data_IF_759794955001
#
_entry.id   IF_759794955001
#
_cell.length_a   1.000
_cell.length_b   1.000
_cell.length_c   1.000
_cell.angle_alpha   90.00
_cell.angle_beta   90.00
_cell.angle_gamma   90.00
#
_symmetry.space_group_name_H-M   'P 1'
#
loop_
_entity.id
_entity.type
_entity.pdbx_description
1 polymer ?
#
# COMPACT_ATOMS: atom_id res chain seq x y z
N UNK A 1 -0.17 14.28 32.07
CA UNK A 1 0.80 14.58 33.19
C UNK A 1 1.24 12.84 34.06
N UNK A 2 0.83 12.65 35.05
CA UNK A 2 1.70 11.19 35.72
C UNK A 2 0.55 10.81 36.66
N UNK A 3 0.63 9.61 37.08
CA UNK A 3 -0.10 9.07 37.74
C UNK A 3 0.40 8.19 39.27
N UNK A 4 1.88 8.51 38.96
CA UNK A 4 2.46 7.87 40.33
C UNK A 4 4.12 8.56 40.14
N UNK A 5 4.95 8.56 41.77
CA UNK A 5 6.67 9.29 41.47
C UNK A 5 6.81 8.27 42.43
N UNK A 6 7.67 7.57 42.41
CA UNK A 6 8.72 6.85 43.11
C UNK A 6 9.76 7.50 43.71
N UNK A 7 10.09 7.34 44.83
CA UNK A 7 11.20 7.46 45.50
C UNK A 7 12.24 6.95 45.25
N UNK A 8 13.50 7.55 45.62
CA UNK A 8 14.75 7.07 46.31
C UNK A 8 14.89 5.88 46.56
N UNK A 9 13.91 5.74 47.80
CA UNK A 9 13.51 4.71 48.64
C UNK A 9 12.80 3.44 48.43
N UNK A 10 12.39 3.65 46.91
CA UNK A 10 11.17 2.82 45.95
C UNK A 10 10.03 2.66 46.49
N UNK A 11 9.61 3.78 47.69
CA UNK A 11 8.24 4.61 47.89
C UNK A 11 7.38 4.99 46.94
N UNK A 12 6.67 3.98 46.22
CA UNK A 12 5.22 4.67 45.52
C UNK A 12 4.08 5.41 46.00
N UNK A 13 4.08 6.89 45.72
CA UNK A 13 3.03 7.83 45.91
C UNK A 13 2.45 7.97 44.71
N UNK A 14 1.14 7.66 44.60
CA UNK A 14 -0.35 7.87 44.16
C UNK A 14 -0.52 9.70 44.44
N UNK A 15 -0.60 10.06 43.14
CA UNK A 15 -0.22 11.56 42.85
C UNK A 15 -2.10 12.02 42.54
N UNK A 16 -2.75 11.11 42.68
CA UNK A 16 -4.42 11.05 42.40
C UNK A 16 -4.87 11.50 44.02
N UNK A 17 -4.01 11.50 45.20
CA UNK A 17 -4.36 11.84 46.48
C UNK A 17 -3.55 12.62 47.52
N UNK A 18 -2.74 13.25 46.77
CA UNK A 18 -1.32 13.46 47.19
C UNK A 18 -1.04 15.46 46.58
N UNK A 19 -0.35 16.25 47.05
CA UNK A 19 -0.35 17.71 46.73
C UNK A 19 0.91 17.58 45.82
N UNK A 20 0.23 17.38 44.63
CA UNK A 20 1.20 17.47 43.63
C UNK A 20 2.30 18.93 43.23
N UNK A 21 2.18 19.74 43.72
CA UNK A 21 2.91 21.24 43.55
C UNK A 21 3.85 20.75 44.29
N UNK A 22 3.90 20.55 45.74
CA UNK A 22 4.87 20.19 47.10
C UNK A 22 5.48 19.11 46.47
N UNK A 23 4.71 17.97 45.49
CA UNK A 23 6.14 16.79 45.05
C UNK A 23 6.84 17.15 43.90
N UNK A 24 6.46 18.25 43.41
CA UNK A 24 7.00 18.61 42.09
C UNK A 24 8.23 19.36 42.57
N UNK A 25 8.09 20.26 43.74
CA UNK A 25 9.19 20.72 44.25
C UNK A 25 10.27 19.78 44.64
N UNK A 26 9.74 18.83 45.06
CA UNK A 26 11.17 18.07 46.31
C UNK A 26 11.21 17.01 45.10
N UNK A 27 11.24 17.14 44.02
CA UNK A 27 11.74 15.48 42.92
C UNK A 27 13.46 16.10 42.68
N UNK A 28 13.95 15.19 43.16
CA UNK A 28 15.75 14.94 42.83
C UNK A 28 16.19 13.91 42.34
N UNK A 29 17.72 13.83 41.37
CA UNK A 29 17.90 12.51 41.12
C UNK A 29 17.42 11.44 41.54
N UNK A 30 17.19 10.21 40.82
CA UNK A 30 17.09 9.16 41.03
C UNK A 30 15.68 8.76 41.69
N UNK A 31 14.79 9.97 41.50
CA UNK A 31 13.46 9.51 42.11
C UNK A 31 13.22 8.81 40.50
N UNK A 32 11.84 8.30 40.24
CA UNK A 32 11.11 7.93 38.97
C UNK A 32 10.03 8.14 38.71
N UNK A 33 9.33 9.02 38.12
CA UNK A 33 7.35 9.15 37.49
C UNK A 33 7.15 8.74 36.45
N UNK A 34 6.29 8.12 36.88
CA UNK A 34 5.29 7.42 35.96
C UNK A 34 4.19 7.83 35.09
N UNK A 35 4.94 8.26 34.07
CA UNK A 35 3.79 9.55 33.25
C UNK A 35 3.42 9.14 32.26
N UNK A 36 2.42 9.60 31.95
CA UNK A 36 1.55 9.40 31.30
C UNK A 36 1.96 9.25 29.71
N UNK A 37 1.31 8.56 28.94
CA UNK A 37 1.88 8.59 26.93
C UNK A 37 2.29 10.12 26.94
N UNK A 38 2.78 10.34 25.98
CA UNK A 38 2.83 11.53 24.82
C UNK A 38 3.79 11.08 23.70
N UNK A 39 3.53 12.72 22.91
CA UNK A 39 3.81 12.38 21.16
C UNK A 39 5.33 11.99 21.52
N UNK A 40 5.83 10.99 20.60
CA UNK A 40 7.30 10.81 20.22
C UNK A 40 7.67 9.38 21.13
N UNK A 41 6.55 8.55 21.86
CA UNK A 41 7.01 7.60 22.79
C UNK A 41 6.63 6.48 21.73
N UNK A 42 8.14 5.89 22.06
CA UNK A 42 7.69 4.49 21.39
C UNK A 42 7.01 3.30 22.06
N UNK A 43 5.61 2.44 20.95
CA UNK A 43 5.55 1.72 21.65
C UNK A 43 4.89 -0.01 20.95
N UNK A 44 5.25 -0.74 20.78
CA UNK A 44 4.85 -2.28 20.12
C UNK A 44 3.70 -2.09 19.75
N UNK A 45 3.28 -2.28 18.58
CA UNK A 45 1.83 -2.48 18.11
C UNK A 45 1.77 -3.78 17.34
N UNK A 46 1.17 -4.80 17.74
CA UNK A 46 0.38 -6.37 17.33
C UNK A 46 -0.78 -6.43 16.81
N UNK A 47 -1.00 -7.03 15.84
CA UNK A 47 -2.51 -8.39 15.17
C UNK A 47 -1.84 -9.44 15.94
N UNK A 48 -3.12 -10.28 16.53
CA UNK A 48 -3.23 -11.61 15.95
C UNK A 48 -4.08 -12.05 15.02
N UNK A 49 -3.48 -13.19 14.57
CA UNK A 49 -2.22 -14.35 14.76
C UNK A 49 -1.32 -13.47 14.31
N UNK A 50 -0.04 -13.71 14.99
CA UNK A 50 1.65 -13.47 14.93
C UNK A 50 2.13 -14.30 14.10
N UNK A 51 1.88 -14.36 12.62
CA UNK A 51 2.44 -15.66 12.09
C UNK A 51 4.14 -15.10 11.22
N UNK A 52 4.11 -14.15 11.50
CA UNK A 52 5.39 -13.83 11.46
C UNK A 52 6.44 -12.73 12.35
N UNK A 53 7.35 -11.84 11.97
CA UNK A 53 7.71 -10.83 13.25
C UNK A 53 7.55 -9.85 12.90
N UNK A 54 7.17 -9.38 11.55
CA UNK A 54 6.42 -7.83 10.87
C UNK A 54 4.96 -8.13 11.60
N UNK A 55 4.47 -9.08 12.31
CA UNK A 55 2.92 -8.84 13.58
C UNK A 55 3.15 -8.70 14.16
N UNK A 56 4.28 -7.83 14.99
CA UNK A 56 4.50 -6.81 16.22
C UNK A 56 5.88 -6.15 15.40
N UNK A 57 5.44 -4.52 15.49
CA UNK A 57 6.85 -3.60 15.19
C UNK A 57 6.61 -2.43 15.72
N UNK A 58 7.78 -1.38 16.28
CA UNK A 58 7.68 -0.33 17.06
C UNK A 58 7.24 0.57 15.91
N UNK A 59 5.67 1.56 16.92
CA UNK A 59 5.34 2.74 16.74
C UNK A 59 5.76 3.54 17.07
N UNK A 60 5.94 4.82 16.97
CA UNK A 60 5.66 6.34 17.51
C UNK A 60 4.17 6.60 17.84
N UNK A 61 3.91 6.86 19.09
CA UNK A 61 3.05 7.23 19.83
C UNK A 61 2.49 9.06 19.03
N UNK A 62 1.26 9.15 18.96
CA UNK A 62 0.70 10.15 18.50
C UNK A 62 -0.88 10.30 19.15
N UNK A 63 -0.88 11.13 20.09
CA UNK A 63 -1.95 11.36 20.73
C UNK A 63 -2.79 12.35 20.11
N UNK A 64 -3.78 11.93 20.07
CA UNK A 64 -4.74 11.84 19.21
C UNK A 64 -6.65 11.68 19.67
N UNK A 65 -7.63 12.71 19.81
CA UNK A 65 -8.98 12.61 20.61
C UNK A 65 -9.72 11.21 19.69
N UNK A 66 -10.38 10.68 20.57
CA UNK A 66 -10.70 9.25 19.85
C UNK A 66 -10.77 7.64 21.04
N UNK A 67 -11.68 7.05 20.29
CA UNK A 67 -11.14 5.58 21.74
C UNK A 67 -10.69 4.40 20.37
N UNK A 68 -10.24 4.76 19.56
CA UNK A 68 -9.49 3.40 18.34
C UNK A 68 -8.20 3.87 18.39
N UNK A 69 -7.12 2.85 18.28
CA UNK A 69 -5.78 2.82 17.81
C UNK A 69 -6.14 3.40 15.99
N UNK A 70 -5.30 4.21 15.42
CA UNK A 70 -5.34 4.65 14.10
C UNK A 70 -3.39 4.14 13.49
N UNK A 71 -4.10 3.66 12.46
CA UNK A 71 -2.60 2.73 11.96
C UNK A 71 -2.93 3.63 10.16
N UNK A 72 -1.67 3.67 9.49
CA UNK A 72 -1.45 4.28 8.40
C UNK A 72 -1.57 2.65 7.48
N UNK A 73 -2.71 3.16 6.56
CA UNK A 73 -3.05 2.40 5.43
C UNK A 73 -1.75 1.44 4.70
N UNK A 74 -0.73 2.42 4.73
CA UNK A 74 0.63 1.42 3.85
C UNK A 74 0.38 0.29 4.79
N UNK A 75 0.89 0.70 6.18
CA UNK A 75 1.86 -0.38 7.06
C UNK A 75 0.19 -1.79 7.62
N UNK A 76 -0.81 -1.99 6.50
CA UNK A 76 -2.25 -2.47 6.90
C UNK A 76 -1.25 -3.80 6.43
N UNK A 77 -0.55 -4.08 5.01
CA UNK A 77 -0.29 -5.50 4.85
C UNK A 77 0.81 -6.40 6.17
N UNK A 78 1.94 -5.72 6.26
CA UNK A 78 2.59 -6.39 7.28
C UNK A 78 1.86 -7.20 8.90
N UNK A 79 0.68 -6.43 8.87
CA UNK A 79 -0.39 -7.01 9.94
C UNK A 79 -1.41 -7.48 9.35
N UNK A 80 -1.65 -7.67 8.27
CA UNK A 80 -2.80 -8.16 7.47
C UNK A 80 -4.02 -7.86 7.91
N UNK A 81 -3.94 -6.46 8.33
CA UNK A 81 -5.40 -5.67 9.48
C UNK A 81 -6.23 -5.31 7.63
N UNK A 82 -7.45 -5.53 8.40
CA UNK A 82 -8.34 -4.23 7.61
C UNK A 82 -9.35 -3.83 8.79
N UNK A 83 -10.28 -3.10 8.34
CA UNK A 83 -11.43 -2.10 8.94
C UNK A 83 -12.69 -2.61 9.09
N UNK A 84 -13.09 -3.91 9.46
CA UNK A 84 -14.52 -4.39 9.60
C UNK A 84 -14.74 -4.61 10.61
N UNK A 85 -13.83 -4.49 11.91
CA UNK A 85 -14.19 -4.84 13.43
C UNK A 85 -13.12 -5.39 13.87
N UNK A 86 -12.15 -5.48 13.35
CA UNK A 86 -10.21 -5.67 14.25
C UNK A 86 -9.80 -5.12 15.06
N UNK A 87 -9.23 -5.83 16.29
CA UNK A 87 -8.79 -5.46 17.18
C UNK A 87 -7.35 -5.27 16.87
N UNK A 88 -6.36 -4.82 17.62
CA UNK A 88 -5.24 -4.76 18.22
C UNK A 88 -4.41 -4.90 19.04
N UNK A 89 -3.02 -5.09 19.74
CA UNK A 89 -2.83 -4.54 21.11
C UNK A 89 -1.75 -3.69 20.61
N UNK A 90 -1.91 -2.90 22.14
CA UNK A 90 -0.38 -2.41 22.24
C UNK A 90 0.35 -2.49 23.85
N UNK A 91 1.06 -2.69 23.44
CA UNK A 91 2.24 -2.77 24.81
C UNK A 91 3.50 -1.58 24.84
N UNK A 92 3.55 -0.90 25.90
CA UNK A 92 4.24 -0.26 26.18
C UNK A 92 5.88 -0.44 26.59
N UNK A 93 6.94 -0.54 26.21
CA UNK A 93 8.39 -0.70 26.71
C UNK A 93 8.60 0.12 28.07
N UNK A 94 9.11 -0.21 29.05
CA UNK A 94 9.09 0.39 30.46
C UNK A 94 10.85 1.02 30.91
N UNK A 95 11.28 -0.20 30.27
CA UNK A 95 13.22 0.20 30.67
C UNK A 95 13.25 0.95 29.02
N UNK A 96 14.58 1.92 29.62
CA UNK A 96 15.40 2.64 28.55
C UNK A 96 16.31 1.86 27.95
N UNK A 97 16.25 1.01 28.05
CA UNK A 97 17.21 -0.51 27.21
C UNK A 97 16.07 -1.00 26.35
N UNK A 98 15.08 -1.27 26.80
CA UNK A 98 13.44 -2.14 25.66
C UNK A 98 13.04 -0.49 24.86
N UNK A 99 13.27 0.17 25.61
CA UNK A 99 12.68 1.80 24.24
C UNK A 99 13.57 1.48 23.30
N UNK A 100 15.18 1.88 23.52
CA UNK A 100 16.12 2.27 22.96
C UNK A 100 16.05 0.70 21.91
N UNK A 101 15.90 -0.35 22.19
CA UNK A 101 15.93 -1.72 21.34
C UNK A 101 14.80 -1.36 20.16
N UNK A 102 13.31 -1.60 20.84
CA UNK A 102 12.20 -1.34 20.01
C UNK A 102 12.30 -0.25 19.16
N UNK A 103 13.48 0.85 19.27
CA UNK A 103 13.47 1.85 18.20
C UNK A 103 14.39 1.77 17.59
N UNK A 104 15.48 1.20 17.55
CA UNK A 104 16.22 0.49 16.70
C UNK A 104 16.32 -0.17 15.63
N UNK A 105 15.72 -1.44 16.33
CA UNK A 105 15.76 -2.84 15.82
C UNK A 105 13.59 -2.97 15.17
N UNK A 106 12.99 -2.57 15.73
CA UNK A 106 11.69 -2.78 15.81
C UNK A 106 10.78 -1.85 14.57
N UNK A 107 11.13 -0.55 14.81
CA UNK A 107 10.36 0.53 14.10
C UNK A 107 10.07 0.19 12.40
N UNK A 108 8.94 0.43 12.06
CA UNK A 108 8.37 0.38 10.81
C UNK A 108 9.16 0.59 9.75
N UNK A 109 9.59 1.62 9.64
CA UNK A 109 10.42 1.87 8.73
C UNK A 109 11.62 1.13 8.58
N UNK A 110 12.33 0.38 9.16
CA UNK A 110 13.10 -0.38 8.86
C UNK A 110 12.73 -2.06 8.17
N UNK A 111 11.75 -2.09 8.48
CA UNK A 111 10.98 -3.18 8.08
C UNK A 111 9.79 -2.91 7.17
N UNK A 112 10.29 -2.14 6.01
CA UNK A 112 9.51 -1.78 4.53
C UNK A 112 9.74 -3.26 3.93
N UNK A 113 11.05 -3.69 3.78
CA UNK A 113 11.56 -4.99 2.99
C UNK A 113 11.14 -6.19 4.02
N UNK A 114 10.52 -7.09 3.29
CA UNK A 114 10.02 -8.48 3.70
C UNK A 114 10.99 -9.31 4.11
N UNK A 115 11.56 -9.83 4.93
CA UNK A 115 12.24 -11.16 5.04
C UNK A 115 12.37 -12.29 4.37
N UNK A 116 10.87 -12.66 3.90
CA UNK A 116 10.35 -13.46 3.11
C UNK A 116 11.01 -13.83 1.38
N UNK A 117 10.95 -12.56 1.34
CA UNK A 117 11.13 -12.66 -0.27
C UNK A 117 11.85 -11.43 -0.94
N UNK A 118 12.27 -10.37 0.38
CA UNK A 118 13.34 -9.16 0.15
C UNK A 118 12.58 -8.07 -0.85
N UNK A 119 11.14 -8.37 -1.19
CA UNK A 119 10.50 -7.11 -2.15
C UNK A 119 9.60 -6.03 -0.64
N UNK A 120 9.03 -4.82 -0.62
CA UNK A 120 8.54 -3.86 0.30
C UNK A 120 7.26 -4.83 0.41
N UNK A 121 6.98 -4.89 1.65
CA UNK A 121 5.40 -5.58 2.04
C UNK A 121 4.50 -4.00 2.22
N UNK A 122 5.49 -2.85 2.46
CA UNK A 122 4.33 -2.05 3.35
C UNK A 122 4.27 -1.14 1.37
N UNK A 123 3.51 -0.71 1.40
CA UNK A 123 3.22 0.75 -0.34
C UNK A 123 1.62 0.70 -0.61
N UNK A 124 1.64 1.24 -1.49
CA UNK A 124 0.07 1.53 -1.83
C UNK A 124 -0.83 0.39 -2.70
N UNK A 125 -1.97 0.34 -1.65
CA UNK A 125 -3.21 -0.22 -1.88
C UNK A 125 -4.13 0.29 -2.69
N UNK A 126 -5.51 0.04 -3.39
CA UNK A 126 -6.63 0.26 -3.97
C UNK A 126 -6.37 1.93 -4.45
N UNK A 127 -6.86 2.90 -3.28
CA UNK A 127 -6.73 4.20 -3.58
C UNK A 127 -5.70 4.51 -3.95
N UNK A 128 -4.47 4.35 -3.22
CA UNK A 128 -2.82 4.86 -3.72
C UNK A 128 -2.77 4.66 -5.27
N UNK A 129 -3.42 3.60 -5.71
CA UNK A 129 -3.05 3.21 -6.62
C UNK A 129 -3.89 4.04 -8.25
N UNK A 130 -4.87 3.86 -7.47
CA UNK A 130 -6.13 4.38 -8.11
C UNK A 130 -5.32 6.20 -8.90
N UNK A 131 -5.20 6.40 -7.83
CA UNK A 131 -4.45 8.52 -7.48
C UNK A 131 -3.47 8.30 -7.96
N UNK A 132 -2.34 7.19 -8.03
CA UNK A 132 -1.57 7.57 -8.84
C UNK A 132 -1.32 7.08 -10.27
N UNK A 133 -2.12 6.50 -11.07
CA UNK A 133 -2.14 6.01 -12.26
C UNK A 133 -3.08 6.76 -12.43
N UNK A 134 -4.13 8.05 -12.13
CA UNK A 134 -4.66 9.04 -12.72
C UNK A 134 -3.64 9.91 -12.64
N UNK A 135 -3.31 10.15 -11.70
CA UNK A 135 -2.23 11.54 -11.51
C UNK A 135 -1.30 11.35 -12.60
N UNK A 136 -0.18 10.44 -12.28
CA UNK A 136 0.51 10.35 -13.80
C UNK A 136 0.34 10.09 -15.31
N UNK A 137 -0.63 10.17 -15.37
CA UNK A 137 -1.19 9.66 -16.96
C UNK A 137 -0.82 10.85 -17.58
N UNK A 138 -0.56 10.77 -18.93
CA UNK A 138 -0.11 11.86 -19.95
C UNK A 138 -1.32 12.52 -20.15
N UNK A 139 -2.65 12.42 -19.64
CA UNK A 139 -3.70 12.82 -20.15
C UNK A 139 -4.28 14.11 -18.65
N UNK A 140 -3.21 14.24 -18.02
CA UNK A 140 -3.48 14.86 -16.84
C UNK A 140 -2.94 15.90 -16.71
N UNK A 141 -3.95 16.84 -16.65
CA UNK A 141 -3.21 18.83 -17.06
C UNK A 141 -3.73 19.74 -15.53
N UNK A 142 -2.50 19.56 -15.01
CA UNK A 142 -3.21 20.47 -13.87
C UNK A 142 -2.94 22.08 -13.85
N UNK A 143 -3.74 22.81 -13.52
CA UNK A 143 -3.55 24.24 -12.65
C UNK A 143 -2.74 24.56 -11.95
N UNK A 144 -2.16 25.40 -12.10
CA UNK A 144 -1.52 26.50 -10.51
C UNK A 144 -1.93 26.24 -9.74
N UNK A 145 -3.59 26.20 -9.58
CA UNK A 145 -4.35 25.89 -8.20
C UNK A 145 -4.03 24.53 -7.46
N UNK A 146 -4.56 23.68 -8.75
CA UNK A 146 -4.09 22.30 -8.35
C UNK A 146 -2.75 22.10 -7.80
N UNK A 147 -1.89 22.45 -8.45
CA UNK A 147 -0.88 22.29 -7.95
C UNK A 147 -0.21 22.29 -6.67
N UNK A 148 -0.58 24.17 -6.19
CA UNK A 148 -0.67 24.22 -4.90
C UNK A 148 -1.28 23.24 -3.71
N UNK A 149 -2.52 22.95 -4.05
CA UNK A 149 -3.24 21.70 -3.50
C UNK A 149 -2.77 21.14 -2.84
N UNK A 150 -2.60 20.15 -4.10
CA UNK A 150 -1.99 18.66 -4.42
C UNK A 150 -0.28 18.63 -3.17
N UNK A 151 0.66 20.10 -3.52
CA UNK A 151 1.58 19.76 -3.01
C UNK A 151 1.77 20.21 -1.48
N UNK A 152 0.54 21.12 -1.05
CA UNK A 152 0.09 21.43 0.16
C UNK A 152 -0.23 20.12 1.11
N UNK A 153 -1.11 19.60 0.46
CA UNK A 153 -1.64 18.32 0.94
C UNK A 153 -0.28 17.00 1.41
N UNK A 154 0.91 17.16 0.52
CA UNK A 154 1.77 16.46 0.47
C UNK A 154 2.98 17.15 1.04
N UNK A 155 2.28 18.34 1.94
CA UNK A 155 3.41 18.40 3.33
C UNK A 155 4.57 19.18 2.23
N UNK A 156 4.63 19.52 0.92
CA UNK A 156 5.94 19.80 0.20
C UNK A 156 6.33 21.31 0.36
N UNK A 157 7.88 21.73 0.97
CA UNK A 157 7.85 23.44 1.01
C UNK A 157 9.09 23.87 0.12
N UNK A 158 9.34 23.32 -0.62
CA UNK A 158 10.05 23.72 -2.54
C UNK A 158 9.36 24.21 -3.14
N UNK A 159 10.06 25.19 -4.15
CA UNK A 159 9.95 25.71 -5.20
C UNK A 159 9.25 24.84 -6.20
N UNK A 160 7.86 25.75 -6.54
CA UNK A 160 7.08 25.20 -7.37
C UNK A 160 8.13 24.97 -9.19
N UNK A 161 8.09 23.75 -9.41
CA UNK A 161 8.89 23.54 -11.00
C UNK A 161 7.80 24.32 -11.39
N UNK A 162 8.44 25.03 -13.00
CA UNK A 162 7.61 25.46 -14.14
C UNK A 162 6.86 24.58 -15.12
N UNK A 163 5.84 24.89 -15.47
CA UNK A 163 4.85 24.41 -16.17
C UNK A 163 5.63 23.64 -17.21
N UNK A 164 5.21 22.30 -17.51
CA UNK A 164 5.71 21.85 -18.69
C UNK A 164 4.94 22.12 -19.96
N UNK A 165 4.05 22.88 -19.95
CA UNK A 165 3.21 23.57 -21.10
C UNK A 165 2.96 24.86 -20.98
N UNK A 166 3.34 25.85 -22.10
CA UNK A 166 3.16 27.49 -21.84
C UNK A 166 1.79 27.93 -22.12
N UNK A 167 1.36 27.15 -23.70
CA UNK A 167 0.61 27.85 -24.36
C UNK A 167 -0.43 26.38 -24.53
N UNK A 168 -1.74 26.41 -24.59
CA UNK A 168 -2.18 27.82 -25.10
C UNK A 168 -2.45 28.57 -23.16
N UNK A 169 -2.92 27.46 -22.07
CA UNK A 169 -2.61 27.94 -20.84
C UNK A 169 -1.39 27.36 -20.13
N UNK A 170 -0.92 28.01 -19.27
CA UNK A 170 0.08 27.31 -18.54
C UNK A 170 -0.21 26.22 -17.35
N UNK A 171 0.08 25.32 -18.01
CA UNK A 171 -0.35 23.46 -17.44
C UNK A 171 0.95 22.83 -17.04
N UNK A 172 0.72 21.89 -15.77
CA UNK A 172 1.32 21.03 -14.91
C UNK A 172 1.07 19.67 -15.49
N UNK A 173 1.97 18.58 -15.58
CA UNK A 173 1.68 16.98 -15.34
C UNK A 173 1.77 16.76 -14.14
N UNK A 174 1.20 15.51 -13.51
CA UNK A 174 1.28 15.10 -12.72
C UNK A 174 2.90 14.36 -12.47
N UNK A 175 3.19 13.99 -14.23
CA UNK A 175 4.40 13.24 -13.54
C UNK A 175 6.01 14.27 -12.99
N UNK A 176 5.35 15.63 -13.35
CA UNK A 176 6.35 17.00 -12.52
C UNK A 176 6.47 16.72 -11.53
N UNK A 177 5.11 16.49 -10.83
CA UNK A 177 4.95 17.37 -9.58
C UNK A 177 5.11 15.79 -8.60
N UNK A 178 5.07 14.37 -8.95
CA UNK A 178 5.76 12.98 -8.13
C UNK A 178 7.32 12.96 -8.14
N UNK A 179 8.10 13.68 -9.55
CA UNK A 179 9.41 14.04 -10.04
C UNK A 179 9.76 15.07 -8.56
N UNK A 180 9.17 16.08 -7.80
CA UNK A 180 9.68 16.41 -7.04
C UNK A 180 10.38 15.40 -5.79
N UNK A 181 9.32 14.24 -5.35
CA UNK A 181 9.76 13.58 -4.41
C UNK A 181 10.84 12.64 -4.43
N UNK A 182 11.15 12.47 -5.99
CA UNK A 182 12.29 11.58 -6.22
C UNK A 182 13.88 12.18 -5.81
N UNK A 183 14.76 11.41 -5.93
CA UNK A 183 15.87 11.62 -5.56
C UNK A 183 16.84 12.39 -6.80
N UNK A 184 17.62 13.50 -7.38
CA UNK A 184 17.95 13.64 -8.40
C UNK A 184 18.61 13.14 -9.11
N UNK A 185 19.38 11.59 -8.74
CA UNK A 185 20.50 10.84 -9.23
C UNK A 185 19.87 9.56 -9.28
N UNK A 186 18.28 8.91 -8.93
CA UNK A 186 17.44 8.00 -9.09
C UNK A 186 17.02 7.88 -10.40
N UNK A 187 17.33 6.77 -10.98
CA UNK A 187 17.26 6.43 -12.13
C UNK A 187 16.30 4.88 -12.05
N UNK A 188 15.06 4.66 -13.00
CA UNK A 188 14.34 3.31 -12.52
C UNK A 188 13.99 3.29 -14.02
N UNK A 189 13.56 2.17 -14.92
CA UNK A 189 13.02 1.60 -16.00
C UNK A 189 11.74 0.75 -15.26
N UNK A 190 10.91 0.07 -15.98
CA UNK A 190 9.98 -0.71 -15.71
C UNK A 190 8.58 -0.94 -16.23
N UNK A 191 8.26 -2.29 -16.29
CA UNK A 191 7.12 -2.45 -17.17
C UNK A 191 5.63 -2.06 -15.92
N UNK A 192 4.44 -0.50 -16.50
CA UNK A 192 3.77 -0.51 -15.29
C UNK A 192 2.70 -1.83 -15.36
N UNK A 193 2.11 -2.17 -14.33
CA UNK A 193 0.59 -3.33 -14.03
C UNK A 193 0.10 -3.41 -15.52
N UNK A 194 -0.60 -1.74 -15.96
CA UNK A 194 -1.42 -2.20 -17.49
C UNK A 194 -0.20 -2.23 -18.66
N UNK A 195 0.62 -2.35 -18.60
CA UNK A 195 1.86 -3.11 -19.79
C UNK A 195 1.16 -4.38 -19.84
N UNK A 196 0.03 -4.71 -20.61
CA UNK A 196 -0.54 -5.95 -21.10
C UNK A 196 -1.49 -6.06 -22.01
N UNK A 197 -1.77 -6.65 -23.07
CA UNK A 197 -2.35 -6.96 -24.10
C UNK A 197 -2.19 -5.65 -25.16
N UNK A 198 -3.11 -5.28 -25.29
CA UNK A 198 -2.69 -3.81 -26.42
C UNK A 198 -2.16 -2.90 -26.19
N UNK A 199 -1.99 -2.64 -24.28
CA UNK A 199 -1.65 -1.23 -23.59
C UNK A 199 -0.11 -2.02 -23.49
N UNK A 200 0.78 -2.95 -24.21
CA UNK A 200 1.86 -3.85 -23.53
C UNK A 200 3.12 -2.47 -24.50
N UNK A 201 4.20 -2.06 -23.84
CA UNK A 201 5.03 -1.62 -24.16
C UNK A 201 6.33 -1.97 -23.64
N UNK A 202 7.52 -2.72 -24.63
CA UNK A 202 8.67 -2.61 -24.29
C UNK A 202 10.01 -2.08 -23.94
N UNK A 203 9.68 -0.81 -24.67
CA UNK A 203 10.66 0.51 -24.19
C UNK A 203 9.96 1.47 -23.71
N UNK A 204 10.93 2.85 -24.13
CA UNK A 204 10.46 4.16 -23.51
C UNK A 204 9.82 4.97 -24.72
N UNK A 205 9.39 4.54 -25.75
CA UNK A 205 8.67 4.42 -26.89
C UNK A 205 7.48 4.19 -27.20
N UNK A 206 6.63 4.34 -25.59
CA UNK A 206 5.47 3.87 -25.78
C UNK A 206 4.07 4.83 -25.81
N UNK A 207 3.41 4.39 -26.83
CA UNK A 207 2.22 5.30 -27.15
C UNK A 207 1.28 5.31 -25.96
N UNK A 208 1.02 4.20 -25.24
CA UNK A 208 0.52 3.93 -24.32
C UNK A 208 0.63 4.01 -22.73
N UNK A 209 1.76 5.06 -22.56
CA UNK A 209 2.37 5.36 -21.63
C UNK A 209 2.22 4.33 -19.95
N UNK A 210 2.57 2.68 -20.83
CA UNK A 210 2.80 1.92 -20.18
C UNK A 210 4.33 1.58 -19.66
N UNK A 211 5.20 1.95 -20.11
CA UNK A 211 6.60 1.79 -20.03
C UNK A 211 7.03 2.97 -18.85
N UNK A 212 7.54 2.63 -17.60
CA UNK A 212 7.78 3.73 -16.78
C UNK A 212 9.32 3.87 -16.93
N UNK A 213 10.03 4.69 -17.33
CA UNK A 213 11.11 6.13 -17.03
C UNK A 213 11.05 6.75 -16.02
N UNK A 214 12.14 6.54 -15.23
CA UNK A 214 12.59 8.11 -14.57
C UNK A 214 14.16 7.82 -14.94
N UNK A 215 14.37 9.14 -15.32
CA UNK A 215 16.10 9.37 -15.29
C UNK A 215 16.36 10.43 -14.48
N UNK A 216 17.51 10.55 -13.59
CA UNK A 216 17.96 11.84 -12.45
C UNK A 216 16.70 12.21 -11.57
N UNK A 217 15.77 11.83 -11.50
CA UNK A 217 14.85 11.43 -10.47
C UNK A 217 13.65 12.28 -11.10
N UNK A 218 13.30 12.45 -12.72
CA UNK A 218 12.46 12.72 -13.38
C UNK A 218 11.68 11.52 -14.18
N UNK A 219 10.38 11.40 -13.29
CA UNK A 219 9.39 10.99 -14.42
C UNK A 219 8.73 11.21 -15.79
N UNK A 220 10.08 10.64 -16.73
CA UNK A 220 9.41 11.00 -18.31
C UNK A 220 8.61 10.52 -18.85
N UNK A 221 8.33 8.87 -18.63
CA UNK A 221 7.08 8.23 -19.41
C UNK A 221 6.32 7.59 -18.41
N UNK A 222 5.68 6.80 -18.45
CA UNK A 222 4.79 5.68 -17.89
C UNK A 222 4.05 6.25 -16.64
N UNK A 223 3.11 5.62 -16.22
CA UNK A 223 2.41 5.51 -14.63
C UNK A 223 2.26 4.61 -13.94
N UNK A 224 2.27 5.16 -12.36
CA UNK A 224 2.52 4.57 -11.68
C UNK A 224 1.67 3.74 -10.76
N UNK A 225 1.18 2.71 -11.05
CA UNK A 225 0.66 1.66 -10.42
C UNK A 225 1.10 0.49 -9.64
N UNK A 226 0.04 -0.62 -9.41
CA UNK A 226 0.98 -1.34 -7.99
C UNK A 226 2.09 -1.88 -8.73
N UNK A 227 2.22 -2.16 -9.99
CA UNK A 227 3.88 -2.54 -10.24
C UNK A 227 5.09 -1.65 -9.56
N UNK A 228 4.42 -0.12 -9.86
CA UNK A 228 5.70 0.81 -9.26
C UNK A 228 5.32 1.53 -7.91
N UNK A 229 4.44 1.62 -7.15
CA UNK A 229 4.21 1.80 -5.76
C UNK A 229 3.51 1.36 -4.88
N UNK A 230 3.18 -0.51 -5.32
CA UNK A 230 2.04 -1.18 -5.12
C UNK A 230 2.80 -2.52 -3.38
N UNK A 231 2.39 -2.73 -2.47
CA UNK A 231 2.77 -3.39 -1.41
C UNK A 231 2.87 -4.79 -2.34
N UNK A 232 4.16 -5.92 -1.89
CA UNK A 232 4.13 -6.82 -1.99
C UNK A 232 4.39 -6.95 -3.48
N UNK A 233 4.84 -5.86 -4.31
CA UNK A 233 5.99 -5.93 -5.75
C UNK A 233 7.34 -5.71 -5.28
N UNK A 234 8.05 -6.91 -5.37
CA UNK A 234 9.40 -7.45 -5.63
C UNK A 234 9.86 -6.45 -7.00
N UNK A 235 10.42 -5.96 -6.56
CA UNK A 235 12.18 -4.83 -7.54
C UNK A 235 11.08 -3.94 -8.27
N UNK A 236 9.75 -3.29 -7.80
CA UNK A 236 9.47 -1.89 -8.16
C UNK A 236 10.16 -0.80 -7.28
N UNK A 237 9.63 -0.13 -8.37
CA UNK A 237 9.91 1.59 -7.58
C UNK A 237 10.72 1.84 -6.42
N UNK A 238 9.62 1.57 -5.16
CA UNK A 238 10.05 1.86 -3.82
C UNK A 238 11.31 1.05 -3.39
N UNK A 239 11.41 -0.09 -3.64
CA UNK A 239 12.14 -0.89 -3.75
C UNK A 239 13.66 -0.86 -3.99
N UNK A 240 13.89 -0.15 -5.41
CA UNK A 240 15.14 0.18 -5.48
C UNK A 240 15.39 1.75 -4.73
N UNK A 241 14.50 2.16 -4.34
CA UNK A 241 14.41 3.69 -3.37
C UNK A 241 15.09 3.63 -2.31
N UNK A 242 14.09 2.77 -1.82
CA UNK A 242 14.85 2.06 -0.45
C UNK A 242 16.49 1.49 -0.28
N UNK A 243 16.40 0.38 -1.33
CA UNK A 243 18.36 -0.04 -1.81
C UNK A 243 18.87 0.83 -1.55
N UNK A 244 18.68 2.16 -2.51
CA UNK A 244 19.60 2.94 -2.89
C UNK A 244 19.96 4.03 -1.59
N UNK A 245 18.57 4.68 -1.10
CA UNK A 245 18.84 5.95 -0.82
C UNK A 245 18.20 5.99 1.07
N UNK A 246 18.16 4.44 1.26
CA UNK A 246 17.58 4.16 2.82
C UNK A 246 16.16 3.87 3.54
N UNK A 247 15.93 3.46 4.23
CA UNK A 247 14.55 3.30 4.81
C UNK A 247 13.83 4.77 4.90
N UNK A 248 14.60 5.87 5.32
CA UNK A 248 14.26 6.82 6.16
C UNK A 248 13.71 8.10 4.82
N UNK A 249 14.65 7.86 3.64
CA UNK A 249 13.89 8.47 2.28
C UNK A 249 12.81 7.69 1.77
N UNK A 250 12.72 6.49 1.98
CA UNK A 250 11.58 5.97 1.33
C UNK A 250 10.37 6.33 2.39
N UNK A 251 10.25 6.41 3.75
CA UNK A 251 9.40 7.13 4.58
C UNK A 251 9.19 8.29 4.55
N UNK A 252 10.10 9.70 3.97
CA UNK A 252 9.37 10.68 3.68
C UNK A 252 8.33 10.59 2.15
N UNK A 253 9.03 9.39 1.48
CA UNK A 253 8.18 9.21 0.46
C UNK A 253 6.78 9.11 0.90
N UNK A 254 6.72 7.73 1.02
CA UNK A 254 5.55 7.14 1.90
C UNK A 254 4.48 8.13 2.28
N UNK A 255 5.47 8.93 3.30
CA UNK A 255 4.25 9.70 4.15
C UNK A 255 4.13 11.41 3.03
N UNK A 256 4.39 11.72 2.55
CA UNK A 256 4.22 12.55 1.74
C UNK A 256 3.85 12.40 0.23
N UNK A 257 4.15 11.67 -0.55
CA UNK A 257 3.75 11.52 -2.25
C UNK A 257 2.55 10.71 -2.17
N UNK A 258 2.44 9.76 -1.44
CA UNK A 258 0.65 9.12 -1.47
C UNK A 258 -0.10 9.95 -0.78
N UNK A 259 0.36 11.06 -0.17
CA UNK A 259 -1.00 12.06 0.41
C UNK A 259 -1.34 12.71 -0.67
N UNK A 260 -0.41 13.17 -1.50
CA UNK A 260 -0.53 13.77 -2.85
C UNK A 260 -1.46 13.04 -4.04
N UNK A 261 -1.68 11.30 -3.30
CA UNK A 261 -2.23 10.75 -4.63
C UNK A 261 -3.61 10.67 -4.18
N UNK A 262 -3.85 10.53 -2.92
CA UNK A 262 -5.70 10.56 -1.82
C UNK A 262 -5.87 11.75 -2.34
N UNK A 263 -5.21 13.26 -2.02
CA UNK A 263 -5.63 14.20 -2.53
C UNK A 263 -6.16 14.68 -3.92
N UNK A 264 -5.32 13.65 -4.92
CA UNK A 264 -5.22 14.11 -6.05
C UNK A 264 -7.12 13.23 -6.44
N UNK A 265 -6.85 12.33 -5.92
CA UNK A 265 -8.20 11.48 -6.19
C UNK A 265 -9.48 12.09 -5.49
N UNK A 266 -9.52 12.75 -4.52
CA UNK A 266 -10.18 13.28 -3.75
C UNK A 266 -10.97 14.52 -4.52
N UNK A 267 -10.05 15.12 -5.14
CA UNK A 267 -10.34 16.07 -6.14
C UNK A 267 -11.44 15.37 -7.41
N UNK A 268 -10.59 14.71 -8.18
CA UNK A 268 -10.87 14.11 -9.37
C UNK A 268 -12.17 13.32 -8.84
N UNK A 269 -12.58 12.85 -8.22
CA UNK A 269 -13.60 11.56 -8.18
C UNK A 269 -13.04 10.66 -9.13
N UNK A 270 -13.55 9.37 -8.41
CA UNK A 270 -13.30 8.28 -8.37
C UNK A 270 -14.88 7.40 -7.45
N UNK A 271 -15.25 6.54 -8.66
CA UNK A 271 -16.49 6.13 -8.32
C UNK A 271 -16.60 4.79 -9.31
N UNK A 272 -17.51 3.38 -9.23
CA UNK A 272 -17.85 2.93 -10.25
C UNK A 272 -19.39 2.55 -10.29
N UNK A 273 -20.11 2.19 -11.55
CA UNK A 273 -21.73 2.39 -11.74
C UNK A 273 -22.02 0.65 -12.58
N UNK A 274 -23.33 0.71 -12.32
CA UNK A 274 -23.70 -0.71 -12.76
C UNK A 274 -22.97 -0.89 -14.39
N UNK A 275 -23.51 0.41 -14.78
CA UNK A 275 -22.60 0.52 -16.29
C UNK A 275 -21.40 -0.14 -17.09
N UNK A 276 -20.89 0.30 -15.71
CA UNK A 276 -19.48 -0.11 -16.01
C UNK A 276 -18.99 -1.90 -16.25
N UNK A 277 -20.51 -2.63 -15.50
CA UNK A 277 -20.16 -4.34 -15.61
C UNK A 277 -21.76 -4.56 -16.77
N UNK A 278 -22.29 -3.57 -17.12
CA UNK A 278 -23.12 -3.95 -17.67
C UNK A 278 -22.88 -4.35 -19.47
N UNK A 279 -23.00 -5.37 -19.97
CA UNK A 279 -22.59 -6.33 -21.14
C UNK A 279 -23.82 -5.70 -22.65
N UNK A 280 -23.43 -5.07 -23.31
CA UNK A 280 -24.16 -4.69 -24.65
C UNK A 280 -24.79 -6.12 -25.48
N UNK A 281 -25.57 -5.93 -25.94
CA UNK A 281 -26.51 -7.38 -26.28
C UNK A 281 -25.81 -8.08 -27.37
N UNK A 282 -25.09 -7.71 -28.09
CA UNK A 282 -24.44 -8.51 -28.78
C UNK A 282 -23.40 -9.28 -28.21
N UNK A 283 -22.35 -8.68 -27.00
CA UNK A 283 -21.53 -9.46 -26.33
C UNK A 283 -22.08 -10.67 -25.74
N UNK A 284 -23.67 -10.22 -24.75
CA UNK A 284 -24.49 -11.61 -24.22
C UNK A 284 -24.58 -12.36 -25.29
N UNK A 285 -25.19 -12.04 -26.23
CA UNK A 285 -25.40 -13.18 -28.14
C UNK A 285 -24.20 -14.07 -28.09
N UNK A 286 -23.43 -13.51 -28.05
CA UNK A 286 -21.89 -14.31 -28.40
C UNK A 286 -21.72 -15.28 -27.38
N UNK A 287 -21.41 -14.43 -25.95
CA UNK A 287 -21.36 -15.40 -24.58
C UNK A 287 -22.41 -16.58 -24.96
N UNK A 288 -23.76 -16.46 -24.92
CA UNK A 288 -24.86 -17.75 -25.18
C UNK A 288 -24.55 -18.97 -26.23
N UNK A 289 -23.95 -18.36 -27.37
CA UNK A 289 -23.44 -19.20 -28.69
C UNK A 289 -22.11 -19.71 -27.91
N UNK A 290 -21.26 -19.20 -27.33
CA UNK A 290 -19.86 -20.15 -26.55
C UNK A 290 -20.35 -21.05 -26.13
N UNK A 291 -21.11 -20.57 -24.52
CA UNK A 291 -22.08 -21.67 -23.94
C UNK A 291 -22.64 -22.60 -24.63
N UNK A 292 -23.63 -22.93 -25.67
CA UNK A 292 -24.37 -23.71 -26.23
C UNK A 292 -23.48 -24.70 -26.55
N UNK A 293 -22.29 -24.12 -27.45
CA UNK A 293 -21.25 -25.06 -28.15
C UNK A 293 -20.78 -25.58 -27.18
N UNK A 294 -20.28 -25.68 -25.73
CA UNK A 294 -19.43 -25.80 -24.10
C UNK A 294 -20.47 -26.90 -24.00
N UNK A 295 -21.87 -27.10 -23.79
CA UNK A 295 -22.86 -27.80 -23.01
C UNK A 295 -22.84 -28.85 -24.11
N UNK A 296 -23.21 -28.63 -25.44
CA UNK A 296 -22.90 -29.76 -26.58
C UNK A 296 -21.56 -30.39 -26.76
N UNK A 297 -20.59 -30.02 -26.34
CA UNK A 297 -19.37 -30.94 -26.37
C UNK A 297 -19.28 -31.67 -24.82
N UNK A 298 -20.15 -31.40 -24.08
CA UNK A 298 -20.60 -31.74 -22.35
C UNK A 298 -21.38 -32.90 -22.81
N UNK A 299 -22.55 -33.30 -23.38
CA UNK A 299 -23.56 -34.15 -23.71
C UNK A 299 -22.73 -35.20 -24.54
N UNK A 300 -21.96 -34.44 -25.37
CA UNK A 300 -21.02 -35.56 -26.21
C UNK A 300 -20.36 -36.41 -25.46
N UNK A 301 -19.07 -35.73 -24.42
CA UNK A 301 -18.52 -36.21 -23.83
C UNK A 301 -19.48 -37.13 -22.14
N UNK A 302 -20.63 -37.17 -22.34
CA UNK A 302 -21.90 -37.59 -21.29
C UNK A 302 -22.20 -39.15 -22.39
N UNK A 303 -22.19 -39.01 -23.63
CA UNK A 303 -22.34 -39.91 -24.51
C UNK A 303 -21.71 -40.96 -24.63
N UNK A 304 -20.22 -40.75 -24.79
CA UNK A 304 -18.84 -41.33 -25.11
C UNK A 304 -18.77 -42.08 -23.77
N UNK A 305 -18.99 -41.50 -22.62
CA UNK A 305 -19.01 -42.32 -21.42
C UNK A 305 -19.99 -43.23 -20.77
N UNK A 306 -21.20 -43.57 -21.51
CA UNK A 306 -22.28 -43.95 -21.38
C UNK A 306 -22.36 -45.24 -22.25
N UNK A 307 -21.75 -45.22 -23.65
CA UNK A 307 -20.67 -46.09 -24.27
C UNK A 307 -20.15 -46.66 -24.10
N UNK A 308 -19.50 -46.61 -23.32
CA UNK A 308 -17.80 -47.36 -22.65
C UNK A 308 -16.60 -46.54 -23.21
N UNK A 309 -16.58 -45.68 -24.59
CA UNK A 309 -15.62 -45.39 -25.06
C UNK A 309 -14.74 -44.01 -24.34
N UNK A 310 -15.22 -43.72 -23.59
CA UNK A 310 -14.22 -42.85 -23.13
C UNK A 310 -13.01 -43.59 -22.75
N UNK A 311 -11.68 -42.57 -22.72
CA UNK A 311 -10.26 -42.85 -22.50
C UNK A 311 -10.30 -42.35 -21.10
N UNK A 312 -9.91 -43.28 -20.18
CA UNK A 312 -9.45 -42.93 -19.32
C UNK A 312 -8.04 -41.87 -18.60
N UNK A 313 -8.31 -41.05 -18.08
CA UNK A 313 -7.50 -40.11 -17.53
C UNK A 313 -6.37 -41.22 -16.55
N UNK A 314 -4.85 -41.49 -17.16
CA UNK A 314 -4.20 -42.09 -16.25
C UNK A 314 -4.24 -41.99 -14.33
N UNK A 315 -4.01 -43.06 -14.20
CA UNK A 315 -4.09 -42.85 -12.51
C UNK A 315 -5.26 -42.19 -12.11
N UNK A 316 -6.91 -42.27 -12.69
CA UNK A 316 -7.68 -41.83 -12.32
C UNK A 316 -9.13 -42.53 -12.79
N UNK A 317 -10.48 -43.06 -12.04
CA UNK A 317 -11.54 -43.75 -12.11
C UNK A 317 -12.36 -43.38 -13.45
N UNK A 318 -13.00 -44.04 -14.21
CA UNK A 318 -13.85 -43.20 -15.52
C UNK A 318 -14.51 -42.50 -14.72
N UNK A 319 -14.90 -42.29 -13.83
CA UNK A 319 -16.14 -41.10 -13.33
C UNK A 319 -15.22 -40.01 -13.30
N UNK A 320 -14.20 -39.74 -12.67
CA UNK A 320 -13.22 -38.51 -12.23
C UNK A 320 -12.62 -38.79 -13.65
N UNK A 321 -12.14 -39.17 -14.72
CA UNK A 321 -12.05 -39.11 -16.22
C UNK A 321 -13.09 -38.20 -16.73
N UNK A 322 -14.42 -38.60 -16.42
CA UNK A 322 -15.37 -37.69 -17.11
C UNK A 322 -15.44 -36.54 -16.43
N UNK A 323 -15.48 -35.77 -15.03
CA UNK A 323 -15.91 -34.99 -14.57
C UNK A 323 -14.22 -34.05 -14.78
N UNK A 324 -13.35 -34.22 -14.63
CA UNK A 324 -12.11 -33.57 -15.47
C UNK A 324 -12.28 -33.23 -16.49
N UNK A 325 -12.65 -34.35 -17.60
CA UNK A 325 -12.54 -33.26 -19.37
C UNK A 325 -13.62 -32.52 -19.38
N UNK A 326 -15.43 -32.37 -18.41
CA UNK A 326 -16.10 -31.79 -18.28
C UNK A 326 -15.55 -30.16 -17.35
N UNK A 327 -14.73 -30.67 -16.53
CA UNK A 327 -14.43 -29.34 -15.96
C UNK A 327 -13.53 -28.34 -16.95
N UNK A 328 -12.49 -29.10 -17.50
CA UNK A 328 -11.75 -28.54 -19.10
C UNK A 328 -12.60 -27.86 -19.94
N UNK A 329 -13.65 -28.81 -20.50
CA UNK A 329 -14.31 -27.32 -21.58
C UNK A 329 -15.17 -26.96 -21.12
N UNK A 330 -15.52 -26.85 -19.76
CA UNK A 330 -16.08 -25.65 -18.99
C UNK A 330 -15.50 -24.59 -18.82
N UNK A 331 -13.91 -24.66 -18.67
CA UNK A 331 -13.26 -23.66 -18.07
C UNK A 331 -12.22 -22.64 -19.04
N UNK A 332 -12.59 -23.79 -20.10
CA UNK A 332 -11.88 -23.03 -21.44
C UNK A 332 -13.44 -22.08 -22.04
N UNK A 333 -14.52 -22.64 -21.79
CA UNK A 333 -15.37 -21.85 -22.32
C UNK A 333 -15.65 -20.64 -21.21
N UNK A 334 -14.81 -20.32 -19.86
CA UNK A 334 -15.42 -19.66 -19.00
C UNK A 334 -13.99 -18.26 -19.26
#
# INVERSE_FOLDING_TARGET
GANYVITKDGRKIDLRYADRKRIAETLEPGWYVERHLRDGDIVLFNRQPSLHRMSIMAHVVKVLPGKTFRLNLLVCPPYNADFDGDEMNLHVPRTEEAQAEARELMLVQYHILSPRYGGPIIGGLQDYVSGAYLLTSKATLLTQEDVIDLLSAAGYRGKIPEPAIFSPKKRWTGKQLVSLFLPKEFNFRGKARVAAGIFLCEDEWCWNDSFITIKKGELLTGVFDKKAIGAEQPRNMMHWLIKEYGTDYARFVYDNMFKMFIRFIEKRGFTMTVDDVALPREAKEKIREILKEAEKKVYELIEIYKQGKLEPVPGRTMEESLELRILDVLSEAR
#
